data_IF_773701825357
#
_entry.id   IF_773701825357
#
_cell.length_a   1.000
_cell.length_b   1.000
_cell.length_c   1.000
_cell.angle_alpha   90.00
_cell.angle_beta   90.00
_cell.angle_gamma   90.00
#
_symmetry.space_group_name_H-M   'P 1'
#
loop_
_entity.id
_entity.type
_entity.pdbx_description
1 polymer ?
#
# COMPACT_ATOMS: atom_id res chain seq x y z
N UNK A 1 3.02 3.42 9.32
CA UNK A 1 3.53 3.11 7.93
C UNK A 1 5.26 3.78 8.05
N UNK A 2 5.50 2.79 7.25
CA UNK A 2 7.16 3.04 7.22
C UNK A 2 7.75 3.38 5.82
N UNK A 3 7.79 5.02 5.46
CA UNK A 3 8.25 5.11 4.46
C UNK A 3 9.64 4.84 4.16
N UNK A 4 9.31 4.02 2.91
CA UNK A 4 11.11 3.72 1.95
C UNK A 4 11.41 4.55 0.75
N UNK A 5 12.08 4.68 0.44
CA UNK A 5 12.61 5.19 -0.86
C UNK A 5 12.16 3.75 -2.33
N UNK A 6 13.21 4.71 -3.43
CA UNK A 6 12.86 3.51 -4.70
C UNK A 6 13.92 2.53 -4.83
N UNK A 7 15.09 2.37 -4.19
CA UNK A 7 15.96 1.66 -3.34
C UNK A 7 15.32 0.04 -2.92
N UNK A 8 14.22 0.55 -2.01
CA UNK A 8 14.02 -0.53 -0.88
C UNK A 8 12.43 -0.86 -1.58
N UNK A 9 11.93 -0.33 -2.26
CA UNK A 9 10.46 -1.10 -3.25
C UNK A 9 10.35 -2.28 -3.51
N UNK A 10 11.47 -2.99 -4.26
CA UNK A 10 11.68 -4.23 -5.12
C UNK A 10 11.75 -5.31 -3.93
N UNK A 11 13.01 -4.59 -3.03
CA UNK A 11 13.67 -5.46 -1.66
C UNK A 11 12.30 -5.76 -0.95
N UNK A 12 11.93 -4.97 -0.51
CA UNK A 12 10.39 -5.41 0.76
C UNK A 12 9.26 -6.07 -0.14
N UNK A 13 9.16 -6.01 -1.43
CA UNK A 13 8.19 -7.08 -2.52
C UNK A 13 8.98 -7.98 -2.03
N UNK A 14 9.86 -8.15 -2.17
CA UNK A 14 10.41 -9.79 -2.71
C UNK A 14 11.20 -10.53 -1.33
N UNK A 15 11.59 -9.67 -0.41
CA UNK A 15 11.51 -10.50 1.16
C UNK A 15 10.48 -10.41 2.05
N UNK A 16 9.22 -9.73 1.80
CA UNK A 16 8.34 -10.07 2.73
C UNK A 16 7.16 -10.51 2.43
N UNK A 17 6.69 -11.92 2.69
CA UNK A 17 5.55 -12.81 2.27
C UNK A 17 4.63 -12.43 1.81
N UNK A 18 4.17 -10.94 2.34
CA UNK A 18 3.17 -10.37 2.71
C UNK A 18 3.45 -9.21 2.91
N UNK A 19 2.75 -7.97 2.70
CA UNK A 19 2.94 -6.98 2.77
C UNK A 19 1.99 -5.16 2.06
N UNK A 20 1.22 -4.27 2.90
CA UNK A 20 0.82 -3.37 2.38
C UNK A 20 1.52 -2.16 1.77
N UNK A 21 1.35 -1.69 0.47
CA UNK A 21 2.23 -0.65 0.22
C UNK A 21 1.71 0.47 -0.55
N UNK A 22 1.62 1.66 0.16
CA UNK A 22 0.66 2.82 -0.01
C UNK A 22 1.45 3.75 -0.71
N UNK A 23 1.12 4.05 -2.34
CA UNK A 23 1.50 5.16 -2.79
C UNK A 23 0.69 6.27 -2.90
N UNK A 24 1.55 7.44 -3.12
CA UNK A 24 1.19 8.73 -2.87
C UNK A 24 2.15 9.50 -3.93
N UNK A 25 1.44 10.97 -4.02
CA UNK A 25 2.35 12.03 -4.64
C UNK A 25 2.47 12.88 -3.56
N UNK A 26 3.49 14.26 -3.28
CA UNK A 26 3.64 15.32 -2.83
C UNK A 26 2.45 16.54 -3.12
N UNK A 27 1.85 16.69 -2.05
CA UNK A 27 0.95 17.88 -2.21
C UNK A 27 -0.51 17.46 -2.18
N UNK A 28 -0.98 16.13 -2.73
CA UNK A 28 -2.23 15.21 -2.62
C UNK A 28 -3.12 15.37 -1.38
N UNK A 29 -4.16 16.25 -1.57
CA UNK A 29 -4.88 16.51 -0.08
C UNK A 29 -5.17 14.93 -0.13
N UNK A 30 -5.99 14.44 -0.95
CA UNK A 30 -6.59 12.97 -0.77
C UNK A 30 -5.99 12.24 -0.05
N UNK A 31 -4.46 11.69 -1.10
CA UNK A 31 -3.45 11.29 -0.28
C UNK A 31 -3.07 11.62 1.04
N UNK A 32 -3.07 12.68 2.26
CA UNK A 32 -2.92 13.06 2.80
C UNK A 32 -4.36 12.44 4.08
N UNK A 33 -5.17 12.32 3.41
CA UNK A 33 -6.64 12.08 4.39
C UNK A 33 -6.09 10.21 4.19
N UNK A 34 -6.06 9.38 3.00
CA UNK A 34 -6.05 8.26 2.83
C UNK A 34 -4.70 7.33 3.98
N UNK A 35 -3.69 8.49 4.15
CA UNK A 35 -2.55 8.15 5.16
C UNK A 35 -3.12 7.93 6.21
N UNK A 36 -3.95 8.83 6.83
CA UNK A 36 -4.41 9.39 8.26
C UNK A 36 -5.24 7.64 8.57
N UNK A 37 -6.20 7.29 7.41
CA UNK A 37 -6.98 6.22 7.60
C UNK A 37 -5.98 4.95 7.90
N UNK A 38 -4.88 4.73 7.02
CA UNK A 38 -3.86 3.49 6.75
C UNK A 38 -3.20 3.95 7.95
N UNK A 39 -2.96 4.86 8.44
CA UNK A 39 -2.33 4.96 9.72
C UNK A 39 -3.49 4.05 11.22
N UNK A 40 -4.43 4.31 11.24
CA UNK A 40 -5.20 3.88 12.03
C UNK A 40 -5.21 2.33 11.72
N UNK A 41 -5.44 1.73 10.32
CA UNK A 41 -5.62 0.48 10.10
C UNK A 41 -4.68 -0.69 9.99
N UNK A 42 -3.21 0.17 10.39
CA UNK A 42 -2.19 -0.51 10.56
C UNK A 42 -1.90 -0.98 11.76
N UNK A 43 -2.36 -0.47 12.93
CA UNK A 43 -2.75 -0.57 14.52
C UNK A 43 -3.93 -1.91 14.35
N UNK A 44 -4.42 -2.07 13.68
CA UNK A 44 -5.48 -3.61 13.94
C UNK A 44 -4.67 -4.69 13.09
N UNK A 45 -3.66 -4.36 11.75
CA UNK A 45 -2.87 -5.51 11.81
C UNK A 45 -0.84 -5.31 12.10
N UNK A 46 -1.13 -5.80 13.50
CA UNK A 46 0.31 -6.08 13.42
C UNK A 46 1.22 -6.68 12.92
N UNK A 47 0.89 -7.72 12.15
CA UNK A 47 1.84 -8.75 11.17
C UNK A 47 1.78 -8.01 9.98
N UNK A 48 1.07 -7.30 9.20
CA UNK A 48 1.31 -7.10 8.34
C UNK A 48 2.23 -5.75 8.49
N UNK A 49 3.14 -5.83 7.48
CA UNK A 49 3.71 -4.99 7.35
C UNK A 49 3.56 -3.67 6.49
N UNK A 50 3.67 -2.38 7.08
CA UNK A 50 2.72 -1.00 5.96
C UNK A 50 3.98 -0.25 5.87
N UNK A 51 4.44 -0.34 4.48
CA UNK A 51 5.17 0.96 3.51
C UNK A 51 4.61 1.77 2.84
N UNK A 52 5.19 2.81 2.92
CA UNK A 52 4.80 3.79 1.79
C UNK A 52 6.33 4.40 0.96
N UNK A 53 5.79 4.96 -0.30
CA UNK A 53 6.51 5.41 -1.40
C UNK A 53 5.76 6.90 -2.06
N UNK A 54 6.61 7.85 -2.53
CA UNK A 54 5.92 9.03 -3.65
C UNK A 54 6.37 7.94 -4.82
N UNK A 55 5.22 7.70 -5.54
CA UNK A 55 5.24 7.01 -6.97
C UNK A 55 6.12 7.72 -7.94
N UNK A 56 6.20 9.03 -7.84
CA UNK A 56 7.06 9.52 -8.67
C UNK A 56 8.59 9.55 -8.58
N UNK A 57 8.97 8.79 -8.00
CA UNK A 57 10.72 7.75 -7.75
C UNK A 57 10.58 6.81 -8.03
N UNK A 58 9.10 6.24 -8.90
CA UNK A 58 9.55 5.11 -9.17
C UNK A 58 8.50 4.71 -10.15
N UNK A 59 8.66 5.19 -11.32
CA UNK A 59 7.75 5.25 -12.63
C UNK A 59 7.92 3.90 -12.99
N UNK A 60 9.01 2.91 -13.55
CA UNK A 60 8.72 1.95 -13.85
C UNK A 60 8.18 1.21 -13.10
N UNK A 61 8.07 0.97 -11.69
CA UNK A 61 7.29 0.07 -10.91
C UNK A 61 5.74 0.39 -11.45
N UNK A 62 5.56 1.60 -11.60
CA UNK A 62 4.03 2.31 -11.33
C UNK A 62 3.36 1.96 -13.39
N UNK A 63 4.74 1.62 -13.68
CA UNK A 63 4.10 1.54 -15.42
C UNK A 63 4.00 0.13 -15.29
N UNK A 64 4.58 -0.93 -14.25
CA UNK A 64 4.67 -2.61 -14.25
C UNK A 64 3.59 -2.91 -14.11
N UNK A 65 3.53 -1.99 -12.72
CA UNK A 65 2.51 -2.43 -11.90
C UNK A 65 0.87 -2.00 -12.41
N UNK A 66 0.67 -0.92 -13.54
CA UNK A 66 -0.36 -0.59 -13.88
C UNK A 66 -1.11 0.04 -12.91
N UNK A 67 -0.44 1.58 -12.53
CA UNK A 67 -1.02 1.93 -11.30
C UNK A 67 -1.48 3.40 -12.51
N UNK A 68 -2.99 3.64 -11.86
CA UNK A 68 -3.59 4.33 -12.92
C UNK A 68 -3.92 5.78 -11.99
N UNK A 69 -4.12 5.75 -10.57
CA UNK A 69 -4.18 6.97 -9.85
C UNK A 69 -3.09 6.52 -8.53
N UNK A 70 -3.03 7.76 -8.20
CA UNK A 70 -3.04 7.81 -6.32
C UNK A 70 -3.84 8.87 -5.86
N UNK A 71 -4.50 8.39 -4.25
CA UNK A 71 -3.73 6.98 -3.35
C UNK A 71 -3.88 5.92 -3.91
N UNK A 72 -3.26 4.84 -3.61
CA UNK A 72 -3.48 3.68 -4.06
C UNK A 72 -2.80 2.84 -3.17
N UNK A 73 -3.35 1.80 -2.48
CA UNK A 73 -2.98 1.32 -1.36
C UNK A 73 -3.18 -0.36 -2.58
N UNK A 74 -1.60 -1.31 -2.97
CA UNK A 74 -1.27 -2.38 -2.99
C UNK A 74 -1.73 -3.38 -2.15
N UNK A 75 -1.72 -4.45 -2.29
CA UNK A 75 -1.23 -5.70 -1.13
C UNK A 75 -0.46 -6.69 -2.14
N UNK A 76 0.59 -7.04 -1.60
CA UNK A 76 1.73 -8.19 -2.49
C UNK A 76 1.46 -8.76 -1.15
N UNK A 77 1.14 -9.89 -1.60
CA UNK A 77 1.94 -11.45 -1.54
C UNK A 77 2.61 -12.13 -2.47
N UNK A 78 3.75 -12.56 -1.95
CA UNK A 78 5.04 -13.69 -2.43
C UNK A 78 5.51 -12.94 -3.44
N UNK A 79 5.68 -11.47 -3.33
CA UNK A 79 6.27 -10.75 -4.50
C UNK A 79 5.21 -10.27 -5.33
N UNK A 80 3.90 -10.81 -5.46
CA UNK A 80 3.01 -10.53 -6.52
C UNK A 80 1.75 -9.39 -5.98
N UNK A 81 1.31 -8.61 -7.07
CA UNK A 81 0.24 -7.77 -6.77
C UNK A 81 -0.96 -8.54 -6.32
N UNK A 82 -1.69 -8.97 -5.13
CA UNK A 82 -2.88 -9.25 -4.62
C UNK A 82 -4.14 -8.35 -4.65
N UNK A 83 -4.04 -7.35 -4.60
CA UNK A 83 -5.08 -6.48 -5.10
C UNK A 83 -4.36 -5.01 -5.30
N UNK A 84 -5.28 -4.17 -5.78
CA UNK A 84 -5.09 -2.35 -5.74
C UNK A 84 -6.30 -2.10 -5.21
N UNK A 85 -6.21 -0.75 -4.46
CA UNK A 85 -7.27 0.23 -4.02
C UNK A 85 -6.90 1.32 -4.30
N UNK A 86 -8.08 2.20 -4.89
CA UNK A 86 -8.11 3.65 -4.80
C UNK A 86 -8.62 4.37 -4.23
N UNK A 87 -10.17 3.68 -3.87
CA UNK A 87 -10.74 4.65 -3.16
C UNK A 87 -10.65 4.03 -1.45
N UNK A 88 -10.36 4.94 -0.70
CA UNK A 88 -10.44 4.76 0.45
C UNK A 88 -11.14 5.42 1.36
N UNK A 89 -12.78 4.81 1.34
CA UNK A 89 -14.12 5.39 1.61
C UNK A 89 -13.90 5.49 3.10
N UNK A 90 -13.16 4.72 4.28
CA UNK A 90 -13.43 4.67 5.59
C UNK A 90 -12.43 3.62 6.25
N UNK A 91 -12.30 3.92 7.34
CA UNK A 91 -11.37 2.60 8.27
C UNK A 91 -12.12 1.23 8.25
N UNK A 92 -12.92 1.19 8.37
CA UNK A 92 -13.98 -0.11 8.21
C UNK A 92 -13.83 -0.55 7.04
N UNK A 93 -13.94 0.03 5.96
CA UNK A 93 -13.92 -0.23 4.57
C UNK A 93 -12.25 -0.96 4.38
N UNK A 94 -11.59 0.12 4.32
CA UNK A 94 -9.93 -0.64 4.79
C UNK A 94 -9.40 -1.54 5.33
N UNK A 95 -10.54 -2.16 6.44
CA UNK A 95 -9.85 -2.92 7.32
C UNK A 95 -10.59 -4.20 6.91
N UNK A 96 -11.77 -3.99 6.06
CA UNK A 96 -12.42 -5.01 5.32
C UNK A 96 -11.93 -6.08 3.95
N UNK A 97 -11.14 -4.93 3.57
CA UNK A 97 -10.77 -5.33 1.90
C UNK A 97 -9.31 -5.76 2.23
N UNK A 98 -8.29 -5.61 2.99
CA UNK A 98 -7.44 -6.14 4.00
C UNK A 98 -7.36 -7.19 4.47
N UNK A 99 -8.58 -7.50 5.12
CA UNK A 99 -8.64 -8.87 5.14
C UNK A 99 -9.23 -9.87 5.00
N UNK A 100 -9.85 -9.63 3.74
CA UNK A 100 -10.39 -10.41 2.79
C UNK A 100 -9.43 -10.63 1.79
N UNK A 101 -8.33 -9.84 1.53
CA UNK A 101 -6.90 -10.29 0.99
C UNK A 101 -5.91 -11.70 1.94
N UNK A 102 -6.05 -11.19 2.58
CA UNK A 102 -5.33 -11.68 4.02
C UNK A 102 -5.86 -13.77 3.96
N UNK A 103 -4.97 -14.75 4.16
CA UNK A 103 -4.93 -15.64 4.06
C UNK A 103 -5.88 -16.71 4.78
N UNK A 104 -6.96 -17.19 4.45
CA UNK A 104 -7.36 -18.06 6.17
C UNK A 104 -6.66 -18.56 6.85
N UNK A 105 -6.42 -18.30 8.33
CA UNK A 105 -5.92 -18.73 9.04
C UNK A 105 -6.35 -20.63 9.07
#
# INVERSE_FOLDING_TARGET
>A
MKAIDRNDVMRVVEVEPLLALYLYTPLCGTCQLARRMLTVVEQLFPALPFYETDINYIPEQAVAWKIESVPCLLLFRDGTVAGKWYAFHSVPYLYEVIQACLPSR
#
